data_IF_752847363759
#
_entry.id   IF_752847363759
#
_cell.length_a   1.000
_cell.length_b   1.000
_cell.length_c   1.000
_cell.angle_alpha   90.00
_cell.angle_beta   90.00
_cell.angle_gamma   90.00
#
_symmetry.space_group_name_H-M   'P 1'
#
loop_
_entity.id
_entity.type
_entity.pdbx_description
1 polymer ?
#
# COMPACT_ATOMS: atom_id res chain seq x y z
N UNK A 1 24.92 0.46 20.47
CA UNK A 1 23.93 0.82 20.13
C UNK A 1 23.80 0.60 18.51
N UNK A 2 22.94 1.03 17.63
CA UNK A 2 22.95 0.68 16.08
C UNK A 2 22.97 2.22 16.13
N UNK A 3 23.69 2.91 15.09
CA UNK A 3 23.54 4.52 14.65
C UNK A 3 22.37 3.91 13.50
N UNK A 4 21.84 5.26 13.64
CA UNK A 4 20.62 5.24 12.73
C UNK A 4 21.07 5.56 11.80
N UNK A 5 20.55 5.16 10.51
CA UNK A 5 20.49 5.78 9.35
C UNK A 5 20.69 7.16 9.27
N UNK A 6 21.22 8.46 8.35
CA UNK A 6 21.03 9.65 8.31
C UNK A 6 20.09 9.97 8.13
N UNK A 7 19.20 9.73 7.15
CA UNK A 7 18.07 9.97 6.99
C UNK A 7 16.50 9.48 8.26
N UNK A 8 16.88 8.83 8.73
CA UNK A 8 16.30 7.99 10.28
C UNK A 8 16.20 9.52 11.26
N UNK A 9 17.92 10.20 11.38
CA UNK A 9 18.34 10.97 12.00
C UNK A 9 18.00 12.41 11.46
N UNK A 10 17.89 12.30 10.18
CA UNK A 10 17.21 13.77 10.14
C UNK A 10 15.66 13.84 10.03
N UNK A 11 14.68 12.61 10.12
CA UNK A 11 13.51 12.54 10.15
C UNK A 11 12.97 13.10 11.23
N UNK A 12 13.72 12.29 12.83
CA UNK A 12 13.75 12.66 14.19
C UNK A 12 13.68 14.01 14.46
N UNK A 13 14.96 15.00 13.83
CA UNK A 13 15.28 16.51 13.57
C UNK A 13 14.49 17.20 13.40
N UNK A 14 13.49 17.18 12.78
CA UNK A 14 12.45 17.33 11.91
C UNK A 14 10.93 17.47 12.60
N UNK A 15 10.83 15.87 13.28
CA UNK A 15 9.68 15.68 14.03
C UNK A 15 10.04 16.14 15.74
N UNK A 16 11.10 16.75 16.03
CA UNK A 16 11.36 17.05 17.27
C UNK A 16 11.26 18.60 17.32
N UNK A 17 10.98 18.96 15.97
CA UNK A 17 10.80 20.67 15.67
C UNK A 17 9.67 20.84 15.35
N UNK A 18 8.57 19.87 15.17
CA UNK A 18 6.99 19.80 14.26
C UNK A 18 7.18 19.81 13.52
N UNK A 19 8.16 19.91 12.58
CA UNK A 19 8.28 20.44 10.80
C UNK A 19 7.90 18.97 9.94
N UNK A 20 7.33 20.53 8.94
CA UNK A 20 6.14 19.03 7.98
C UNK A 20 7.32 18.93 6.92
N UNK A 21 7.53 17.59 6.68
CA UNK A 21 8.19 16.65 5.76
C UNK A 21 7.82 15.72 4.97
N UNK A 22 7.95 15.55 3.74
CA UNK A 22 8.03 14.56 2.96
C UNK A 22 9.24 13.52 3.01
N UNK A 23 9.26 12.27 2.74
CA UNK A 23 10.13 11.59 2.98
C UNK A 23 9.80 9.96 2.19
N UNK A 24 10.84 9.51 1.43
CA UNK A 24 11.21 7.78 0.90
C UNK A 24 11.95 7.25 1.60
N UNK A 25 11.91 5.75 2.10
CA UNK A 25 12.39 4.92 2.30
C UNK A 25 12.25 3.72 1.57
N UNK A 26 13.76 3.06 1.04
CA UNK A 26 13.83 1.84 0.51
C UNK A 26 13.28 0.68 1.39
N UNK A 27 12.72 -0.44 0.85
CA UNK A 27 12.12 -1.44 1.47
C UNK A 27 13.23 -2.22 2.81
N UNK A 28 14.41 -2.07 2.50
CA UNK A 28 15.21 -2.57 3.34
C UNK A 28 15.33 -1.35 4.93
N UNK A 29 15.47 -0.55 4.57
CA UNK A 29 15.46 0.67 5.19
C UNK A 29 16.95 1.32 5.62
N UNK A 30 17.63 1.13 4.68
CA UNK A 30 18.78 1.81 4.08
C UNK A 30 19.50 3.08 3.56
N UNK A 31 18.49 3.10 2.97
CA UNK A 31 18.70 4.43 1.98
C UNK A 31 17.03 5.47 2.17
N UNK A 32 17.09 5.93 2.14
CA UNK A 32 15.87 7.44 2.53
C UNK A 32 15.91 8.70 1.93
N UNK A 33 15.13 9.67 1.38
CA UNK A 33 15.34 10.56 1.37
C UNK A 33 14.34 11.77 1.91
N UNK A 34 14.85 12.73 2.86
CA UNK A 34 13.81 13.56 3.61
C UNK A 34 13.91 15.00 3.45
N UNK A 35 12.74 15.53 3.03
CA UNK A 35 12.74 17.08 2.65
C UNK A 35 11.27 17.84 3.68
N UNK A 36 12.00 18.95 4.00
CA UNK A 36 10.85 19.81 4.38
C UNK A 36 10.04 20.16 3.53
N UNK A 37 8.84 20.34 3.95
CA UNK A 37 8.00 20.43 2.97
C UNK A 37 8.38 21.92 2.54
N UNK A 38 8.80 22.99 2.82
CA UNK A 38 9.50 23.98 2.52
C UNK A 38 10.12 24.30 1.29
N UNK A 39 11.12 23.14 1.39
CA UNK A 39 12.46 22.73 0.61
C UNK A 39 12.03 21.22 -0.32
N UNK A 40 11.32 21.08 -0.51
CA UNK A 40 10.78 20.06 -1.49
C UNK A 40 11.13 20.07 -3.20
N UNK A 41 11.69 19.51 -3.71
CA UNK A 41 11.99 19.79 -5.09
C UNK A 41 10.74 19.36 -5.86
N UNK A 42 10.67 20.24 -6.79
CA UNK A 42 9.70 20.35 -7.67
C UNK A 42 9.43 19.08 -9.07
N UNK A 43 10.10 18.58 -8.64
CA UNK A 43 10.66 17.58 -9.16
C UNK A 43 9.69 16.05 -8.40
N UNK A 44 9.51 16.44 -7.48
CA UNK A 44 8.76 15.59 -6.02
C UNK A 44 7.53 16.09 -6.24
N UNK A 45 6.65 15.43 -6.80
CA UNK A 45 5.04 15.58 -6.21
C UNK A 45 4.27 14.73 -5.75
N UNK A 46 3.44 15.23 -4.85
CA UNK A 46 2.58 13.87 -4.15
C UNK A 46 1.60 14.18 -3.97
N UNK A 47 0.58 13.32 -3.53
CA UNK A 47 -1.45 13.91 -3.60
C UNK A 47 -1.65 12.85 -2.19
N UNK A 48 -2.43 13.35 -1.22
CA UNK A 48 -2.89 12.48 -0.65
C UNK A 48 -4.87 12.34 -0.79
N UNK A 49 -5.13 11.80 -1.34
CA UNK A 49 -6.81 11.96 -1.51
C UNK A 49 -7.16 13.09 -2.54
N UNK A 50 -6.48 12.79 -3.97
CA UNK A 50 -6.87 13.56 -4.73
C UNK A 50 -8.59 13.08 -5.10
N UNK A 51 -9.69 13.61 -4.61
CA UNK A 51 -10.95 13.42 -5.72
C UNK A 51 -10.87 14.25 -6.79
N UNK A 52 -10.30 14.65 -7.55
CA UNK A 52 -10.04 15.51 -8.72
C UNK A 52 -10.18 14.79 -9.88
N UNK A 53 -11.71 15.05 -10.70
CA UNK A 53 -12.23 14.40 -11.70
C UNK A 53 -11.33 14.26 -12.99
N UNK A 54 -11.06 13.22 -13.06
CA UNK A 54 -9.95 13.35 -14.40
C UNK A 54 -10.18 14.21 -15.73
N UNK A 55 -9.12 15.44 -16.20
CA UNK A 55 -9.93 16.12 -17.30
C UNK A 55 -9.49 15.76 -18.58
N UNK A 56 -8.87 14.74 -18.28
CA UNK A 56 -8.36 14.12 -19.77
C UNK A 56 -8.52 12.44 -19.91
N UNK A 57 -7.94 12.03 -21.01
CA UNK A 57 -8.51 10.71 -21.19
C UNK A 57 -7.46 9.26 -20.75
N UNK A 58 -7.91 8.24 -20.01
CA UNK A 58 -6.92 7.55 -19.86
C UNK A 58 -5.75 6.98 -20.42
N UNK A 59 -4.15 7.01 -20.19
CA UNK A 59 -3.16 6.34 -21.00
C UNK A 59 -3.44 5.16 -21.45
N UNK A 60 -3.34 4.50 -22.09
CA UNK A 60 -2.98 3.31 -22.83
C UNK A 60 -1.46 2.53 -22.43
N UNK A 61 -1.31 2.03 -21.67
CA UNK A 61 0.25 1.24 -21.19
C UNK A 61 0.19 0.26 -21.59
N UNK A 62 0.97 -0.43 -23.03
CA UNK A 62 0.90 -1.33 -23.52
C UNK A 62 1.68 -2.31 -22.36
N UNK A 63 1.52 -3.79 -22.30
CA UNK A 63 2.04 -4.45 -20.84
C UNK A 63 2.98 -5.73 -21.60
N UNK A 64 3.65 -6.10 -20.96
CA UNK A 64 4.42 -7.47 -21.63
C UNK A 64 4.51 -8.11 -20.73
N UNK A 65 3.40 -8.92 -19.99
CA UNK A 65 4.02 -9.77 -18.69
C UNK A 65 4.84 -11.23 -19.19
N UNK A 66 5.34 -11.18 -17.68
CA UNK A 66 6.18 -12.55 -17.91
C UNK A 66 5.49 -13.89 -18.43
N UNK A 67 5.95 -14.78 -19.30
CA UNK A 67 5.55 -16.33 -19.66
C UNK A 67 4.46 -16.77 -18.62
N UNK A 68 3.18 -17.34 -18.76
CA UNK A 68 2.85 -18.15 -17.34
C UNK A 68 3.42 -18.62 -16.65
N UNK A 69 4.52 -19.57 -17.82
CA UNK A 69 5.57 -20.79 -17.18
C UNK A 69 6.45 -20.08 -15.90
N UNK A 70 6.79 -18.92 -16.20
CA UNK A 70 7.52 -18.23 -15.25
C UNK A 70 6.64 -18.39 -13.70
N UNK A 71 5.65 -17.79 -14.11
CA UNK A 71 4.42 -17.98 -12.82
C UNK A 71 4.67 -18.91 -12.07
N UNK A 72 3.81 -20.00 -12.96
CA UNK A 72 3.84 -21.70 -12.75
C UNK A 72 4.99 -22.30 -11.97
N UNK A 73 6.08 -21.85 -11.87
CA UNK A 73 7.36 -22.06 -11.52
C UNK A 73 7.80 -21.83 -10.03
N UNK A 74 7.33 -20.54 -10.47
CA UNK A 74 7.35 -19.80 -8.85
C UNK A 74 6.37 -20.18 -7.80
N UNK A 75 5.31 -20.45 -8.38
CA UNK A 75 4.03 -20.27 -7.33
C UNK A 75 4.24 -22.38 -6.91
N UNK A 76 4.68 -22.77 -7.72
CA UNK A 76 4.76 -24.54 -7.24
C UNK A 76 5.96 -24.47 -6.58
N UNK A 77 6.81 -23.87 -6.41
CA UNK A 77 7.88 -23.54 -5.54
C UNK A 77 7.43 -22.68 -3.89
N UNK A 78 6.76 -21.97 -4.18
CA UNK A 78 5.63 -21.26 -2.79
C UNK A 78 5.20 -22.10 -1.85
N UNK A 79 4.09 -22.59 -2.95
CA UNK A 79 3.55 -23.57 -2.68
C UNK A 79 4.01 -25.13 -2.02
N UNK A 80 4.57 -25.65 -2.46
CA UNK A 80 5.18 -26.48 -1.67
C UNK A 80 5.92 -26.24 -0.53
N UNK A 81 6.52 -25.01 -0.15
CA UNK A 81 7.41 -24.73 0.66
C UNK A 81 5.97 -24.33 1.78
N UNK A 82 4.73 -23.83 1.27
CA UNK A 82 3.35 -23.16 2.52
C UNK A 82 2.97 -25.03 2.61
N UNK A 83 2.87 -25.27 1.78
CA UNK A 83 2.67 -27.41 2.46
C UNK A 83 3.46 -27.68 3.44
N UNK A 84 4.58 -27.65 3.01
CA UNK A 84 6.07 -28.34 4.43
C UNK A 84 5.51 -27.57 5.33
N UNK A 85 5.05 -26.17 5.56
CA UNK A 85 5.26 -25.45 6.94
C UNK A 85 5.97 -24.65 7.19
N UNK A 86 6.73 -24.41 5.96
CA UNK A 86 8.12 -23.67 5.85
C UNK A 86 7.61 -22.05 6.48
N UNK A 87 6.59 -21.38 6.24
CA UNK A 87 5.97 -20.31 6.62
C UNK A 87 4.50 -20.62 6.38
N UNK A 88 3.78 -19.75 7.13
CA UNK A 88 2.43 -19.49 7.07
C UNK A 88 1.48 -18.61 6.05
N UNK A 89 2.57 -17.55 5.81
CA UNK A 89 1.98 -16.96 4.23
C UNK A 89 3.14 -16.32 3.97
N UNK A 90 2.84 -15.79 2.39
CA UNK A 90 4.02 -15.45 1.63
C UNK A 90 3.56 -14.73 0.46
N UNK A 91 3.65 -13.21 0.00
CA UNK A 91 3.35 -12.62 -1.29
C UNK A 91 3.99 -13.07 -2.41
N UNK A 92 3.52 -14.09 -3.34
CA UNK A 92 4.73 -13.88 -4.76
C UNK A 92 4.10 -12.47 -5.25
N UNK A 93 5.19 -12.00 -6.32
CA UNK A 93 5.31 -10.95 -6.65
C UNK A 93 6.00 -11.14 -8.59
N UNK A 94 5.88 -10.59 -9.03
CA UNK A 94 6.42 -10.62 -10.57
C UNK A 94 6.41 -9.58 -11.10
N UNK A 95 7.19 -8.84 -11.55
CA UNK A 95 7.43 -7.53 -12.56
C UNK A 95 6.93 -7.59 -13.97
N UNK A 96 5.96 -6.94 -14.30
CA UNK A 96 5.73 -6.63 -15.98
C UNK A 96 6.32 -5.87 -16.55
N UNK A 97 6.98 -5.85 -17.53
CA UNK A 97 7.59 -4.69 -18.45
C UNK A 97 6.14 -4.01 -19.15
N UNK A 98 6.50 -2.79 -19.70
CA UNK A 98 5.59 -2.03 -20.10
C UNK A 98 5.96 -1.30 -21.24
N UNK A 99 5.85 -0.47 -22.17
CA UNK A 99 6.51 -0.04 -23.37
C UNK A 99 6.74 1.72 -22.31
N UNK A 100 7.38 2.60 -23.15
CA UNK A 100 7.64 3.56 -22.78
C UNK A 100 6.68 4.26 -22.73
N UNK A 101 6.40 5.60 -21.68
CA UNK A 101 5.77 6.04 -21.38
C UNK A 101 5.61 7.48 -20.45
N UNK A 102 5.63 8.54 -20.73
CA UNK A 102 5.47 9.65 -19.93
C UNK A 102 5.46 9.29 -18.37
N UNK A 103 6.13 9.55 -17.36
CA UNK A 103 5.78 9.32 -16.10
C UNK A 103 4.73 10.30 -15.20
N UNK A 104 5.47 11.91 -16.04
CA UNK A 104 4.77 12.88 -15.83
C UNK A 104 3.08 12.81 -16.28
N UNK A 105 2.84 12.52 -17.44
CA UNK A 105 1.86 11.85 -18.35
C UNK A 105 1.28 11.06 -17.27
N UNK A 106 1.73 9.71 -16.78
CA UNK A 106 0.82 8.87 -15.77
C UNK A 106 0.35 9.29 -14.40
N UNK A 107 1.41 10.39 -13.95
CA UNK A 107 1.18 10.76 -12.85
C UNK A 107 0.03 11.97 -12.85
N UNK A 108 -0.04 12.81 -14.01
CA UNK A 108 -1.66 13.90 -14.00
C UNK A 108 -2.96 13.23 -14.09
N UNK A 109 -2.93 11.87 -15.01
CA UNK A 109 -3.88 11.48 -15.85
C UNK A 109 -4.66 10.30 -14.91
N UNK A 110 -3.28 9.49 -13.81
CA UNK A 110 -3.68 8.57 -12.61
C UNK A 110 -4.97 8.94 -11.49
N UNK A 111 -5.99 7.89 -11.17
CA UNK A 111 -7.06 8.11 -10.41
C UNK A 111 -6.81 7.41 -9.69
N UNK A 112 -5.91 8.17 -8.34
CA UNK A 112 -5.63 7.19 -6.70
C UNK A 112 -5.21 8.00 -5.74
N UNK A 113 -6.11 7.08 -4.79
CA UNK A 113 -6.35 7.65 -3.52
C UNK A 113 -4.88 8.26 -2.64
N UNK A 114 -4.11 7.46 -3.03
CA UNK A 114 -2.50 8.15 -2.99
C UNK A 114 -1.57 8.41 -3.60
N UNK A 115 -0.57 9.15 -4.33
CA UNK A 115 0.12 9.23 -5.97
C UNK A 115 1.33 10.37 -5.45
N UNK A 116 2.69 9.44 -6.41
CA UNK A 116 3.67 10.18 -6.36
C UNK A 116 4.52 10.06 -7.94
N UNK A 117 4.97 10.71 -8.11
CA UNK A 117 5.66 10.96 -9.18
C UNK A 117 7.21 11.75 -8.16
N UNK A 118 8.20 10.48 -8.28
CA UNK A 118 9.62 10.81 -7.41
C UNK A 118 10.68 11.38 -8.58
N UNK A 119 10.85 12.57 -9.18
CA UNK A 119 11.84 12.90 -10.53
C UNK A 119 11.25 12.39 -11.45
N UNK A 120 11.84 12.31 -12.56
CA UNK A 120 11.52 11.39 -13.71
C UNK A 120 12.02 9.99 -13.11
N UNK A 121 12.10 9.30 -12.03
CA UNK A 121 13.03 8.10 -11.76
C UNK A 121 11.78 7.29 -11.54
N UNK A 122 10.53 7.24 -10.93
CA UNK A 122 9.43 6.33 -11.05
C UNK A 122 8.50 7.48 -10.34
N UNK A 123 7.06 6.33 -11.02
CA UNK A 123 5.92 6.93 -10.05
C UNK A 123 4.90 5.66 -9.90
N UNK A 124 4.20 6.34 -8.32
CA UNK A 124 3.63 5.09 -7.95
C UNK A 124 2.04 5.47 -7.61
N UNK A 125 1.28 5.00 -7.52
CA UNK A 125 0.21 4.53 -6.73
C UNK A 125 -0.55 3.57 -6.07
N UNK A 126 -1.03 4.09 -4.86
CA UNK A 126 -1.38 2.78 -3.50
C UNK A 126 -2.46 3.38 -3.19
N UNK A 127 -3.46 2.22 -2.60
CA UNK A 127 -5.14 2.23 -2.59
C UNK A 127 -4.90 2.58 -0.99
N UNK A 128 -3.55 1.85 -0.77
CA UNK A 128 -3.64 1.41 0.72
C UNK A 128 -2.67 2.53 1.62
N UNK A 129 -3.11 2.79 2.46
CA UNK A 129 -2.43 3.64 3.79
C UNK A 129 -1.67 2.73 4.52
N UNK A 130 -0.09 2.51 4.63
CA UNK A 130 0.52 2.14 5.78
C UNK A 130 0.37 2.46 6.74
N UNK A 131 0.30 3.20 7.66
CA UNK A 131 0.10 4.27 8.71
C UNK A 131 -0.76 5.09 8.68
N UNK A 132 -1.42 6.08 9.67
CA UNK A 132 -2.05 7.60 9.69
C UNK A 132 -2.11 8.13 11.08
N UNK A 133 -1.01 8.96 11.38
CA UNK A 133 -0.73 9.66 12.56
C UNK A 133 -1.38 11.00 12.69
N UNK A 134 -2.34 11.12 13.48
CA UNK A 134 -3.39 12.40 14.06
C UNK A 134 -3.99 12.26 15.21
N UNK A 135 -4.05 13.40 15.87
CA UNK A 135 -4.84 13.57 17.14
C UNK A 135 -4.16 12.99 17.80
N UNK A 136 -3.38 12.58 18.28
CA UNK A 136 -2.39 11.31 19.08
C UNK A 136 -2.52 10.37 18.80
N UNK A 137 -3.33 9.50 17.80
CA UNK A 137 -3.47 8.24 17.33
C UNK A 137 -2.66 8.28 16.43
N UNK A 138 -1.74 6.83 16.34
CA UNK A 138 -1.89 5.88 15.67
C UNK A 138 -2.65 5.32 14.80
N UNK A 139 -2.84 4.90 13.96
CA UNK A 139 -3.84 4.01 12.95
C UNK A 139 -3.20 3.29 11.64
N UNK A 140 -3.44 2.40 11.50
CA UNK A 140 -3.60 1.61 10.18
C UNK A 140 -4.14 0.52 9.87
N UNK A 141 -4.36 -0.06 8.74
CA UNK A 141 -5.73 -0.51 7.84
C UNK A 141 -5.56 -1.28 6.90
N UNK A 142 -5.30 -2.72 7.89
CA UNK A 142 -5.09 -3.92 7.50
C UNK A 142 -5.87 -4.86 6.01
N UNK A 143 -5.66 -4.80 5.02
CA UNK A 143 -6.41 -5.13 4.31
C UNK A 143 -6.24 -6.84 3.35
N UNK A 144 -7.65 -7.35 3.60
CA UNK A 144 -7.78 -8.52 3.03
C UNK A 144 -8.84 -9.55 2.27
N UNK A 145 -8.35 -9.67 1.40
CA UNK A 145 -10.15 -10.24 0.91
C UNK A 145 -10.19 -9.21 -0.19
N UNK A 146 -11.03 -10.30 -1.26
CA UNK A 146 -11.16 -9.24 -2.76
C UNK A 146 -11.41 -10.34 -3.55
N UNK A 147 -12.35 -9.48 -4.41
CA UNK A 147 -13.09 -9.80 -5.16
C UNK A 147 -13.95 -8.83 -6.35
N UNK A 148 -14.33 -10.06 -6.76
CA UNK A 148 -14.65 -8.83 -8.53
C UNK A 148 -16.17 -8.47 -7.93
N UNK A 149 -16.32 -6.09 -8.11
CA UNK A 149 -17.58 -6.17 -7.78
C UNK A 149 -18.80 -6.50 -9.11
N UNK A 150 -18.51 -7.20 -10.13
CA UNK A 150 -19.20 -7.19 -11.08
C UNK A 150 -20.01 -8.61 -11.18
N UNK A 151 -19.78 -9.66 -9.80
CA UNK A 151 -20.23 -10.53 -9.65
C UNK A 151 -21.80 -10.24 -8.95
N UNK A 152 -22.86 -11.25 -8.90
CA UNK A 152 -23.88 -11.15 -8.35
C UNK A 152 -23.78 -10.99 -6.87
N UNK A 153 -24.27 -10.31 -6.08
CA UNK A 153 -24.11 -10.44 -4.45
C UNK A 153 -22.33 -10.55 -3.88
N UNK A 154 -21.57 -9.64 -4.79
CA UNK A 154 -20.09 -10.12 -4.61
C UNK A 154 -20.06 -9.76 -2.99
N UNK A 155 -20.62 -8.28 -2.45
CA UNK A 155 -20.37 -8.18 -1.06
C UNK A 155 -20.73 -8.82 -0.20
N UNK A 156 -21.81 -9.72 -0.29
CA UNK A 156 -22.01 -11.14 0.14
C UNK A 156 -21.28 -12.16 0.11
N UNK A 157 -20.74 -12.74 -0.56
CA UNK A 157 -20.10 -13.67 -0.81
C UNK A 157 -18.62 -13.12 -0.47
N UNK A 158 -18.37 -12.03 -0.47
CA UNK A 158 -16.92 -12.06 0.24
C UNK A 158 -17.06 -11.44 1.73
N UNK A 159 -17.71 -11.21 2.27
CA UNK A 159 -18.35 -11.06 3.86
C UNK A 159 -18.36 -12.54 4.51
N UNK A 160 -19.07 -13.50 3.77
CA UNK A 160 -19.70 -14.75 4.12
C UNK A 160 -18.17 -15.48 3.33
N UNK A 161 -17.09 -15.46 3.16
CA UNK A 161 -16.23 -16.29 3.16
C UNK A 161 -15.93 -16.52 4.21
N UNK A 162 -15.70 -17.83 4.46
CA UNK A 162 -14.89 -18.28 5.84
C UNK A 162 -13.82 -18.60 6.23
N UNK A 163 -13.06 -18.70 4.17
CA UNK A 163 -11.31 -18.63 4.41
C UNK A 163 -11.05 -17.00 4.87
N UNK A 164 -11.84 -16.09 3.85
CA UNK A 164 -10.99 -14.96 3.90
C UNK A 164 -11.24 -14.21 5.50
N UNK A 165 -12.16 -14.24 6.44
CA UNK A 165 -12.71 -14.30 7.19
C UNK A 165 -11.07 -14.49 8.26
N UNK A 166 -10.91 -15.63 8.51
CA UNK A 166 -9.58 -16.15 8.79
C UNK A 166 -8.57 -15.81 8.34
N UNK A 167 -7.81 -15.71 7.52
CA UNK A 167 -7.02 -14.87 6.57
C UNK A 167 -6.67 -13.40 7.38
N UNK A 168 -8.70 -12.68 7.48
CA UNK A 168 -8.62 -11.36 7.65
C UNK A 168 -8.17 -10.91 9.21
N UNK A 169 -8.52 -12.06 9.94
CA UNK A 169 -8.18 -12.19 11.65
C UNK A 169 -6.57 -11.90 11.53
N UNK A 170 -5.92 -13.44 11.11
CA UNK A 170 -4.73 -13.06 11.66
C UNK A 170 -3.50 -12.16 10.84
N UNK A 171 -3.99 -11.08 9.71
CA UNK A 171 -3.40 -9.58 9.29
C UNK A 171 -3.61 -8.91 10.41
N UNK A 172 -5.06 -8.78 10.81
CA UNK A 172 -5.91 -7.98 11.95
C UNK A 172 -4.72 -8.07 13.35
N UNK A 173 -4.59 -9.20 13.81
CA UNK A 173 -3.61 -9.73 14.86
C UNK A 173 -2.36 -9.55 14.58
N UNK A 174 -1.60 -9.60 13.53
CA UNK A 174 0.13 -9.34 13.06
C UNK A 174 -0.25 -8.16 13.09
N UNK A 175 -0.82 -7.23 12.67
CA UNK A 175 -0.36 -5.63 12.75
C UNK A 175 -1.25 -5.12 14.34
N UNK A 176 -1.93 -5.52 15.00
CA UNK A 176 -1.74 -5.04 16.06
C UNK A 176 -0.85 -5.23 17.31
N UNK A 177 -0.12 -6.24 16.80
CA UNK A 177 1.38 -6.61 17.49
C UNK A 177 2.15 -5.59 17.21
N UNK A 178 1.89 -5.32 15.75
CA UNK A 178 2.99 -4.65 15.54
C UNK A 178 2.81 -2.80 15.82
N UNK A 179 1.56 -2.58 15.95
CA UNK A 179 1.75 -1.25 16.58
C UNK A 179 1.08 -1.20 17.97
N UNK A 180 1.75 -1.94 18.88
CA UNK A 180 1.73 -2.21 20.14
C UNK A 180 3.63 -1.87 20.52
N UNK A 181 4.29 -2.56 19.36
CA UNK A 181 5.60 -1.95 19.75
C UNK A 181 6.00 -0.30 19.67
N UNK A 182 5.10 0.83 19.56
CA UNK A 182 5.13 2.21 19.23
C UNK A 182 3.71 2.80 19.84
N UNK A 183 3.06 2.19 20.29
CA UNK A 183 1.55 2.74 20.79
C UNK A 183 0.81 1.60 21.76
N UNK A 184 -0.13 2.49 22.66
CA UNK A 184 -0.60 1.76 23.91
C UNK A 184 -1.93 1.51 23.28
N UNK A 185 -2.76 0.93 24.41
CA UNK A 185 -4.01 1.08 24.39
C UNK A 185 -5.32 0.83 22.97
N UNK A 186 -4.39 -0.54 22.39
CA UNK A 186 -4.50 -1.04 20.81
C UNK A 186 -6.13 -1.33 20.63
N UNK A 187 -6.84 -1.40 19.89
CA UNK A 187 -7.80 -1.60 19.48
C UNK A 187 -8.69 -1.77 18.20
N UNK A 188 -9.50 -2.47 17.96
CA UNK A 188 -9.99 -2.22 16.60
C UNK A 188 -11.40 -2.07 16.57
N UNK A 189 -11.18 -0.46 15.99
CA UNK A 189 -12.25 0.26 15.89
C UNK A 189 -13.20 0.03 14.95
N UNK A 190 -13.03 -0.34 14.00
CA UNK A 190 -13.55 -1.12 12.44
C UNK A 190 -13.56 -2.45 11.88
N UNK A 191 -13.84 -3.40 12.33
CA UNK A 191 -13.42 -4.76 11.67
C UNK A 191 -14.23 -5.21 10.63
N UNK A 192 -13.24 -5.43 9.53
CA UNK A 192 -13.42 -6.17 8.15
C UNK A 192 -14.70 -5.59 7.17
N UNK A 193 -15.01 -3.54 6.70
CA UNK A 193 -15.63 -3.16 6.47
C UNK A 193 -15.23 -3.10 4.96
N UNK A 194 -16.22 -2.73 3.48
CA UNK A 194 -16.31 -3.40 2.78
C UNK A 194 -15.51 -1.85 2.08
N UNK A 195 -14.67 -1.44 1.19
CA UNK A 195 -13.69 -0.69 0.58
C UNK A 195 -14.17 -1.29 -0.92
N UNK A 196 -14.46 -0.01 -2.12
CA UNK A 196 -14.48 -0.33 -3.67
C UNK A 196 -12.79 0.07 -3.71
N UNK A 197 -12.53 -0.50 -4.75
CA UNK A 197 -11.12 0.10 -5.41
C UNK A 197 -11.91 0.26 -7.09
N UNK A 198 -11.76 1.44 -7.27
CA UNK A 198 -12.22 1.85 -8.89
C UNK A 198 -10.90 1.31 -10.26
N UNK A 199 -11.03 0.55 -10.93
CA UNK A 199 -10.21 0.16 -11.79
C UNK A 199 -10.88 0.40 -13.17
N UNK A 200 -10.00 0.87 -14.51
CA UNK A 200 -10.62 1.09 -15.82
C UNK A 200 -10.69 -0.53 -16.60
N UNK A 201 -10.69 -1.54 -15.40
CA UNK A 201 -11.00 -2.77 -16.00
C UNK A 201 -12.22 -3.79 -15.11
N UNK A 202 -12.82 -2.42 -14.66
CA UNK A 202 -14.45 -2.98 -13.40
C UNK A 202 -13.64 -2.83 -12.43
N UNK A 203 -14.53 -2.16 -11.62
CA UNK A 203 -14.18 -2.18 -10.02
C UNK A 203 -13.89 -3.73 -9.25
N UNK A 204 -13.75 -3.67 -7.73
CA UNK A 204 -13.24 -4.77 -7.07
C UNK A 204 -13.45 -3.95 -5.38
N UNK A 205 -14.06 -5.17 -4.63
CA UNK A 205 -14.54 -5.08 -3.35
C UNK A 205 -13.52 -5.54 -2.64
N UNK A 206 -13.11 -5.05 -1.46
CA UNK A 206 -12.22 -5.64 -0.34
C UNK A 206 -12.77 -5.08 0.83
N UNK A 207 -11.98 -5.90 1.38
CA UNK A 207 -12.24 -5.98 2.80
C UNK A 207 -10.93 -5.49 3.76
N UNK A 208 -11.57 -4.33 4.69
CA UNK A 208 -10.26 -3.23 5.53
C UNK A 208 -10.70 -3.53 6.79
N UNK A 209 -9.76 -3.48 7.83
CA UNK A 209 -10.25 -2.94 9.11
C UNK A 209 -9.59 -1.70 9.73
N UNK A 210 -9.86 -1.12 10.89
CA UNK A 210 -9.22 -0.41 11.14
C UNK A 210 -8.66 0.00 12.57
N UNK A 211 -7.75 -0.25 12.76
CA UNK A 211 -6.47 -0.08 14.49
C UNK A 211 -6.34 1.03 14.55
N UNK A 212 -6.19 1.35 16.08
CA UNK A 212 -5.77 2.36 16.53
C UNK A 212 -5.42 1.99 17.72
N UNK A 213 -4.50 3.14 18.25
CA UNK A 213 -3.36 3.00 18.95
C UNK A 213 -2.87 4.43 19.68
N UNK A 214 -2.66 4.75 21.04
CA UNK A 214 -2.21 6.03 21.62
C UNK A 214 -1.11 6.12 22.26
#
# INVERSE_FOLDING_TARGET
>A
MKTLPTWAEKLNELGAKHTPCFFTINYQGTQGHVFPLTDLPESVRFSFSEKTAPTEAPITIEKHPVPYEVFEKSFQKVHTHLEKGDTELINLTLATEISPVSLEEVYQKAKAKYKILYKDEWVCFSPEIFVKIEDNHIKTYPMKGTISATLPDAEALLLNNPKEIDEHKKVVALLSKDLAQVASDIHVSRFRYVDVIEKSTGDLLQTSSEIIGT
#
